data_IF_672789483190
#
_entry.id   IF_672789483190
#
_cell.length_a   1.000
_cell.length_b   1.000
_cell.length_c   1.000
_cell.angle_alpha   90.00
_cell.angle_beta   90.00
_cell.angle_gamma   90.00
#
_symmetry.space_group_name_H-M   'P 1'
#
loop_
_entity.id
_entity.type
_entity.pdbx_description
1 polymer ?
#
# COMPACT_ATOMS: atom_id res chain seq x y z
N UNK A 1 2.55 -16.36 -9.52
CA UNK A 1 1.63 -16.02 -9.38
C UNK A 1 0.93 -14.69 -9.35
N UNK A 2 0.57 -14.22 -9.90
CA UNK A 2 -0.14 -12.89 -9.56
C UNK A 2 -0.36 -12.00 -8.45
N UNK A 3 -0.51 -12.67 -7.29
CA UNK A 3 -0.83 -12.10 -5.93
C UNK A 3 0.41 -12.08 -5.20
N UNK A 4 1.54 -12.69 -5.43
CA UNK A 4 2.59 -12.80 -4.90
C UNK A 4 3.09 -11.27 -5.11
N UNK A 5 2.88 -10.79 -6.94
CA UNK A 5 3.45 -9.11 -7.31
C UNK A 5 2.52 -8.31 -6.83
N UNK A 6 1.22 -8.73 -6.66
CA UNK A 6 0.48 -7.62 -6.32
C UNK A 6 0.78 -7.20 -4.60
N UNK A 7 0.83 -8.36 -4.09
CA UNK A 7 1.14 -7.85 -2.59
C UNK A 7 2.57 -6.94 -2.86
N UNK A 8 3.57 -7.55 -3.07
CA UNK A 8 4.73 -6.89 -3.04
C UNK A 8 4.79 -5.37 -4.05
N UNK A 9 3.60 -5.23 -4.79
CA UNK A 9 4.03 -3.79 -5.71
C UNK A 9 2.94 -2.82 -5.10
N UNK A 10 2.21 -3.35 -3.73
CA UNK A 10 0.85 -2.54 -3.42
C UNK A 10 2.02 -2.40 -1.93
N UNK A 11 2.98 -2.94 -1.39
CA UNK A 11 2.95 -3.12 0.19
C UNK A 11 4.71 -2.97 -0.01
N UNK A 12 5.57 -3.03 -0.81
CA UNK A 12 6.72 -2.50 -0.59
C UNK A 12 7.44 -2.03 -1.85
N UNK A 13 6.99 -1.86 -2.81
CA UNK A 13 7.57 -1.02 -4.06
C UNK A 13 7.25 0.34 -3.87
N UNK A 14 8.47 1.08 -3.70
CA UNK A 14 8.06 2.46 -3.66
C UNK A 14 8.07 2.92 -5.20
N UNK A 15 7.20 3.93 -5.17
CA UNK A 15 6.74 4.68 -6.35
C UNK A 15 7.58 5.94 -6.46
N UNK A 16 7.95 6.15 -8.01
CA UNK A 16 8.47 7.13 -7.78
C UNK A 16 7.51 8.88 -8.23
N UNK A 17 6.40 8.65 -9.10
CA UNK A 17 5.25 9.28 -8.90
C UNK A 17 4.08 9.19 -7.39
N UNK A 18 4.44 8.51 -6.57
CA UNK A 18 3.91 8.49 -5.12
C UNK A 18 5.14 9.01 -4.27
N UNK A 19 6.21 10.13 -4.74
CA UNK A 19 7.14 10.78 -4.24
C UNK A 19 8.19 9.69 -3.07
N UNK A 20 8.35 8.35 -3.51
CA UNK A 20 8.56 7.52 -3.00
C UNK A 20 8.18 6.34 -1.99
N UNK A 21 6.68 6.50 -1.72
CA UNK A 21 5.81 5.98 -1.03
C UNK A 21 5.04 4.79 -1.85
N UNK A 22 4.64 3.78 -0.99
CA UNK A 22 4.10 3.21 -1.55
C UNK A 22 2.41 3.11 -1.68
N UNK A 23 1.63 2.64 -2.92
CA UNK A 23 0.32 2.76 -2.85
C UNK A 23 -0.63 2.37 -1.85
N UNK A 24 -0.20 1.53 -0.92
CA UNK A 24 -0.89 1.26 0.70
C UNK A 24 -0.34 2.62 1.18
N UNK A 25 0.56 2.80 1.46
CA UNK A 25 0.93 4.11 2.41
C UNK A 25 0.59 5.20 1.82
N UNK A 26 0.13 5.18 0.75
CA UNK A 26 -0.91 6.52 0.16
C UNK A 26 -2.24 6.59 0.36
N UNK A 27 -2.73 5.50 0.31
CA UNK A 27 -4.17 5.72 0.64
C UNK A 27 -4.71 5.21 1.63
N UNK A 28 -4.18 4.09 2.65
CA UNK A 28 -4.27 3.73 4.11
C UNK A 28 -3.78 4.87 5.59
N UNK A 29 -2.33 5.51 4.98
CA UNK A 29 -2.13 5.97 6.74
C UNK A 29 -3.02 6.94 7.59
N UNK A 30 -4.19 6.92 6.38
CA UNK A 30 -4.87 8.61 7.30
C UNK A 30 -5.98 7.82 7.02
N UNK A 31 -6.67 6.32 6.86
CA UNK A 31 -8.20 6.14 7.35
C UNK A 31 -8.11 5.97 8.66
N UNK A 32 -9.16 5.83 9.14
CA UNK A 32 -9.37 5.58 10.49
C UNK A 32 -9.60 4.14 10.60
N UNK A 33 -8.79 3.58 11.50
CA UNK A 33 -8.47 2.32 11.95
C UNK A 33 -9.82 1.57 12.14
N UNK A 34 -10.29 1.06 11.36
CA UNK A 34 -11.67 0.03 11.48
C UNK A 34 -11.19 -0.63 12.68
N UNK A 35 -12.51 -0.58 13.66
CA UNK A 35 -12.33 -1.13 15.03
C UNK A 35 -12.67 -2.59 14.18
N UNK A 36 -12.02 -3.60 14.84
CA UNK A 36 -11.97 -4.92 14.85
C UNK A 36 -13.34 -4.94 16.12
N UNK A 37 -14.64 -5.66 15.38
CA UNK A 37 -15.84 -6.54 15.67
C UNK A 37 -15.46 -7.47 16.76
#
# INVERSE_FOLDING_TARGET
MIGRYLGFYNARRPHSSLGGRTPDRTYFDNLPQAMAA
#
